data_IF_710776888600
#
_entry.id   IF_710776888600
#
_cell.length_a   1.000
_cell.length_b   1.000
_cell.length_c   1.000
_cell.angle_alpha   90.00
_cell.angle_beta   90.00
_cell.angle_gamma   90.00
#
_symmetry.space_group_name_H-M   'P 1'
#
loop_
_entity.id
_entity.type
_entity.pdbx_description
1 polymer ?
#
# COMPACT_ATOMS: atom_id res chain seq x y z
N UNK A 1 19.32 7.48 -17.06
CA UNK A 1 19.22 6.37 -17.91
C UNK A 1 19.33 5.28 -16.79
N UNK A 2 20.75 5.19 -16.02
CA UNK A 2 21.01 4.16 -15.35
C UNK A 2 19.92 4.08 -14.15
N UNK A 3 18.73 5.09 -13.72
CA UNK A 3 18.02 4.56 -12.99
C UNK A 3 16.38 3.77 -13.26
N UNK A 4 16.07 4.38 -14.65
CA UNK A 4 15.37 3.34 -15.37
C UNK A 4 15.18 2.71 -15.61
N UNK A 5 16.57 1.80 -15.81
CA UNK A 5 17.05 0.95 -16.28
C UNK A 5 17.01 -0.09 -15.30
N UNK A 6 17.59 0.46 -13.89
CA UNK A 6 17.14 -0.18 -12.45
C UNK A 6 15.79 -0.59 -12.28
N UNK A 7 14.60 0.95 -12.75
CA UNK A 7 13.64 0.47 -12.41
C UNK A 7 12.68 -0.12 -12.97
N UNK A 8 12.55 -0.63 -14.21
CA UNK A 8 12.65 -1.84 -15.34
C UNK A 8 12.92 -2.91 -15.10
N UNK A 9 14.20 -3.21 -14.84
CA UNK A 9 14.65 -4.61 -14.35
C UNK A 9 13.38 -5.55 -13.00
N UNK A 10 13.97 -4.42 -12.18
CA UNK A 10 13.41 -4.59 -10.68
C UNK A 10 11.82 -5.04 -11.10
N UNK A 11 11.09 -4.53 -11.73
CA UNK A 11 9.88 -4.33 -12.27
C UNK A 11 9.22 -5.73 -13.01
N UNK A 12 10.40 -5.93 -14.01
CA UNK A 12 10.45 -7.14 -14.61
C UNK A 12 10.41 -8.21 -14.09
N UNK A 13 11.31 -8.40 -12.58
CA UNK A 13 11.53 -9.30 -12.00
C UNK A 13 10.54 -9.40 -10.96
N UNK A 14 10.12 -8.44 -10.33
CA UNK A 14 9.04 -8.60 -9.20
C UNK A 14 7.57 -8.96 -9.89
N UNK A 15 7.17 -8.86 -11.69
CA UNK A 15 6.30 -9.07 -12.54
C UNK A 15 5.96 -10.84 -12.44
N UNK A 16 7.50 -11.19 -12.15
CA UNK A 16 8.04 -12.29 -12.77
C UNK A 16 7.88 -13.58 -11.61
N UNK A 17 7.72 -12.86 -10.37
CA UNK A 17 7.53 -13.77 -8.78
C UNK A 17 6.70 -14.22 -8.91
N UNK A 18 6.52 -15.69 -8.12
CA UNK A 18 5.41 -16.41 -8.20
C UNK A 18 4.82 -16.09 -6.94
N UNK A 19 5.54 -15.58 -5.53
CA UNK A 19 4.46 -14.55 -5.17
C UNK A 19 3.81 -14.05 -5.40
N UNK A 20 3.93 -12.78 -6.02
CA UNK A 20 3.30 -11.73 -7.04
C UNK A 20 2.02 -12.25 -7.70
N UNK A 21 2.22 -13.54 -8.22
CA UNK A 21 0.95 -14.12 -8.96
C UNK A 21 0.29 -14.74 -8.03
N UNK A 22 0.17 -15.59 -6.96
CA UNK A 22 -0.43 -15.77 -5.94
C UNK A 22 -1.22 -15.14 -5.44
N UNK A 23 -0.47 -13.90 -4.48
CA UNK A 23 -1.36 -13.16 -4.21
C UNK A 23 -2.33 -12.03 -5.03
N UNK A 24 -2.01 -11.82 -6.13
CA UNK A 24 -2.84 -10.96 -7.19
C UNK A 24 -4.18 -12.15 -7.64
N UNK A 25 -3.94 -13.54 -7.80
CA UNK A 25 -4.79 -14.87 -7.61
C UNK A 25 -5.78 -14.38 -6.68
N UNK A 26 -5.64 -14.95 -5.39
CA UNK A 26 -5.89 -14.87 -4.10
C UNK A 26 -6.71 -13.45 -3.82
N UNK A 27 -6.48 -12.23 -4.14
CA UNK A 27 -7.17 -10.98 -4.47
C UNK A 27 -8.18 -11.26 -5.70
N UNK A 28 -8.06 -11.57 -6.41
CA UNK A 28 -9.04 -11.48 -7.82
C UNK A 28 -10.40 -12.60 -6.80
N UNK A 29 -9.36 -13.60 -6.71
CA UNK A 29 -10.52 -14.67 -5.84
C UNK A 29 -11.40 -13.93 -5.00
N UNK A 30 -10.90 -13.01 -4.12
CA UNK A 30 -11.57 -12.96 -2.76
C UNK A 30 -12.56 -11.53 -3.05
N UNK A 31 -12.30 -10.87 -4.34
CA UNK A 31 -13.23 -9.94 -4.71
C UNK A 31 -14.59 -10.19 -5.74
N UNK A 32 -14.27 -11.71 -5.85
CA UNK A 32 -15.18 -12.47 -6.72
C UNK A 32 -16.26 -13.09 -5.66
N UNK A 33 -15.18 -13.37 -4.69
CA UNK A 33 -15.99 -14.16 -3.42
C UNK A 33 -17.04 -12.89 -2.95
N UNK A 34 -17.09 -11.91 -2.82
CA UNK A 34 -17.62 -10.23 -2.33
C UNK A 34 -19.00 -10.78 -2.46
N UNK A 35 -19.60 -11.42 -4.52
CA UNK A 35 -20.38 -11.57 -4.26
C UNK A 35 -21.39 -12.30 -3.77
N UNK A 36 -20.65 -13.77 -3.38
CA UNK A 36 -21.40 -14.84 -2.48
C UNK A 36 -21.76 -14.19 -1.33
N UNK A 37 -20.90 -13.32 -0.51
CA UNK A 37 -21.30 -12.54 0.22
C UNK A 37 -22.24 -11.26 0.38
N UNK A 38 -22.09 -10.72 -0.60
CA UNK A 38 -23.51 -9.65 -1.30
C UNK A 38 -24.77 -10.19 -1.04
N UNK A 39 -24.74 -11.18 -2.07
CA UNK A 39 -26.63 -12.01 -1.81
C UNK A 39 -27.04 -12.55 -0.81
N UNK A 40 -25.89 -12.60 0.27
CA UNK A 40 -26.79 -12.95 1.96
C UNK A 40 -27.37 -11.68 2.53
N UNK A 41 -27.30 -10.66 1.90
CA UNK A 41 -27.28 -9.57 2.81
C UNK A 41 -28.58 -8.89 2.12
N UNK A 42 -29.69 -9.04 2.78
CA UNK A 42 -30.93 -8.19 1.79
C UNK A 42 -30.70 -6.26 1.68
N UNK A 43 -30.73 -5.95 0.37
CA UNK A 43 -30.31 -4.83 -0.30
C UNK A 43 -29.24 -4.20 0.36
N UNK A 44 -28.02 -4.40 0.35
CA UNK A 44 -26.58 -3.90 0.46
C UNK A 44 -25.90 -4.51 -0.08
N UNK A 45 -26.11 -5.38 -0.98
CA UNK A 45 -24.85 -6.22 -1.79
C UNK A 45 -24.08 -5.67 -2.77
N UNK A 46 -24.16 -4.50 -3.12
CA UNK A 46 -23.04 -3.40 -3.70
C UNK A 46 -22.30 -2.90 -2.60
N UNK A 47 -22.79 -2.22 -1.82
CA UNK A 47 -22.14 -1.90 -0.79
C UNK A 47 -20.98 -2.55 0.10
N UNK A 48 -21.21 -4.19 0.43
CA UNK A 48 -20.80 -5.20 0.67
C UNK A 48 -19.33 -5.95 -0.09
N UNK A 49 -20.22 -5.86 -1.52
CA UNK A 49 -19.03 -5.49 -2.69
C UNK A 49 -17.85 -4.73 -2.53
N UNK A 50 -18.42 -3.46 -2.57
CA UNK A 50 -17.50 -2.17 -2.82
C UNK A 50 -16.17 -2.50 -1.26
N UNK A 51 -17.05 -2.77 0.10
CA UNK A 51 -16.21 -2.79 1.24
C UNK A 51 -14.89 -3.65 1.31
N UNK A 52 -15.21 -5.18 0.72
CA UNK A 52 -14.82 -6.14 0.60
C UNK A 52 -13.70 -6.46 -0.42
N UNK A 53 -14.46 -5.80 -1.66
CA UNK A 53 -13.02 -5.48 -2.59
C UNK A 53 -11.98 -4.77 -2.43
N UNK A 54 -12.36 -3.64 -1.97
CA UNK A 54 -11.50 -2.42 -1.46
C UNK A 54 -10.12 -2.85 -0.05
N UNK A 55 -11.05 -3.51 0.95
CA UNK A 55 -9.89 -4.06 1.58
C UNK A 55 -9.39 -5.29 1.03
N UNK A 56 -9.68 -6.13 0.17
CA UNK A 56 -8.97 -6.97 -0.31
C UNK A 56 -7.74 -6.33 -1.03
N UNK A 57 -8.13 -5.62 -1.96
CA UNK A 57 -7.14 -4.74 -2.68
C UNK A 57 -5.89 -4.43 -1.54
N UNK A 58 -6.41 -3.51 -0.89
CA UNK A 58 -5.70 -2.68 0.52
C UNK A 58 -4.63 -4.21 0.82
N UNK A 59 -5.43 -5.51 1.63
CA UNK A 59 -4.78 -6.25 1.74
C UNK A 59 -3.62 -7.19 1.45
N UNK A 60 -4.14 -7.15 -0.11
CA UNK A 60 -3.03 -8.01 -1.02
C UNK A 60 -2.17 -7.25 -1.11
N UNK A 61 -2.35 -5.72 -1.36
CA UNK A 61 -1.58 -4.63 -2.14
C UNK A 61 -0.15 -4.69 -0.85
N UNK A 62 -0.65 -4.64 0.23
CA UNK A 62 0.16 -4.51 1.42
C UNK A 62 1.15 -5.50 1.52
N UNK A 63 0.64 -7.03 1.28
CA UNK A 63 1.64 -8.00 0.82
C UNK A 63 2.35 -7.88 0.39
N UNK A 64 2.26 -7.36 -1.15
CA UNK A 64 3.20 -7.47 -2.28
C UNK A 64 4.26 -6.43 -1.81
N UNK A 65 3.63 -4.86 -1.30
CA UNK A 65 4.51 -4.05 -0.96
C UNK A 65 5.52 -4.19 0.22
N UNK A 66 5.47 -5.29 1.08
CA UNK A 66 6.47 -5.81 1.87
C UNK A 66 7.27 -7.04 0.97
N UNK A 67 6.55 -7.93 1.04
CA UNK A 67 7.03 -9.23 0.56
C UNK A 67 8.00 -9.07 -0.91
N UNK A 68 7.56 -8.36 -1.33
CA UNK A 68 8.39 -8.48 -3.02
C UNK A 68 8.96 -7.66 -2.70
N UNK A 69 9.00 -5.96 -1.97
CA UNK A 69 10.00 -4.83 -1.88
C UNK A 69 10.93 -5.08 -1.24
N UNK A 70 10.61 -6.19 0.32
CA UNK A 70 12.13 -6.55 1.17
C UNK A 70 12.71 -7.79 0.24
N UNK A 71 12.28 -8.72 -0.69
CA UNK A 71 12.62 -10.10 -1.02
C UNK A 71 13.62 -9.40 -2.09
N UNK A 72 13.40 -8.17 -2.75
CA UNK A 72 14.18 -8.25 -4.24
C UNK A 72 15.34 -7.15 -3.22
N UNK A 73 15.42 -6.50 -1.75
CA UNK A 73 16.85 -6.15 -1.79
C UNK A 73 17.20 -7.27 -1.13
N UNK A 74 16.72 -8.07 -0.43
CA UNK A 74 17.61 -9.40 0.83
C UNK A 74 17.94 -10.12 -0.47
N UNK A 75 17.73 -10.48 -1.88
CA UNK A 75 18.08 -11.45 -2.87
C UNK A 75 19.60 -10.75 -3.14
N UNK A 76 19.76 -9.51 -3.52
CA UNK A 76 21.05 -8.76 -4.00
C UNK A 76 21.89 -8.72 -2.81
N UNK A 77 21.56 -8.77 -1.49
CA UNK A 77 22.67 -8.76 -0.16
C UNK A 77 23.45 -10.09 -0.16
N UNK A 78 22.56 -11.41 -0.40
CA UNK A 78 22.82 -12.33 -0.21
C UNK A 78 23.66 -12.99 -1.72
N UNK A 79 22.90 -12.50 -2.71
CA UNK A 79 24.05 -13.01 -3.84
C UNK A 79 25.45 -12.62 -4.26
N UNK A 80 25.67 -11.88 -3.00
CA UNK A 80 26.57 -10.74 -3.43
C UNK A 80 27.22 -10.28 -4.98
N UNK A 81 25.71 -10.08 -5.35
CA UNK A 81 25.71 -9.63 -6.94
C UNK A 81 25.83 -8.32 -7.04
N UNK A 82 26.53 -7.91 -5.64
CA UNK A 82 26.83 -6.43 -5.94
C UNK A 82 28.60 -6.30 -6.54
N UNK A 83 29.17 -7.05 -6.66
CA UNK A 83 30.26 -7.05 -7.53
C UNK A 83 29.80 -7.31 -9.00
N UNK A 84 28.75 -7.84 -9.78
CA UNK A 84 28.93 -7.50 -11.03
C UNK A 84 28.18 -6.21 -11.25
N UNK A 85 27.75 -5.79 -10.39
CA UNK A 85 26.85 -4.15 -10.59
C UNK A 85 28.21 -2.99 -10.36
N UNK A 86 29.55 -3.71 -9.74
CA UNK A 86 30.89 -2.53 -9.71
C UNK A 86 31.21 -2.69 -11.18
N UNK A 87 30.80 -3.05 -12.00
CA UNK A 87 31.75 -3.55 -13.51
C UNK A 87 30.85 -1.95 -14.18
N UNK A 88 30.14 -1.40 -14.07
CA UNK A 88 29.24 0.06 -14.50
C UNK A 88 29.35 0.77 -12.73
N UNK A 89 29.65 1.92 -12.82
CA UNK A 89 29.56 3.35 -11.96
C UNK A 89 27.85 3.07 -11.53
N UNK A 90 27.49 2.64 -11.35
CA UNK A 90 25.56 2.98 -10.41
C UNK A 90 25.90 3.35 -9.11
N UNK A 91 25.56 4.36 -9.02
CA UNK A 91 25.03 5.34 -7.85
C UNK A 91 24.61 4.65 -6.39
N UNK A 92 25.12 4.69 -5.86
CA UNK A 92 24.40 3.64 -4.60
C UNK A 92 22.75 3.96 -4.05
N UNK A 93 21.98 5.49 -4.53
CA UNK A 93 21.26 6.35 -4.27
C UNK A 93 20.59 6.08 -5.37
N UNK A 94 20.92 5.71 -6.97
CA UNK A 94 20.07 5.48 -8.08
C UNK A 94 19.79 3.77 -8.11
N UNK A 95 20.34 2.87 -7.17
CA UNK A 95 19.54 1.51 -6.66
C UNK A 95 19.05 1.69 -5.99
N UNK A 96 19.02 2.56 -5.09
CA UNK A 96 17.74 2.75 -3.96
C UNK A 96 16.61 3.25 -4.78
N UNK A 97 16.74 3.96 -5.55
CA UNK A 97 15.24 4.89 -6.14
C UNK A 97 14.59 3.96 -7.10
N UNK A 98 16.15 3.38 -7.89
CA UNK A 98 15.53 2.54 -8.93
C UNK A 98 14.52 1.45 -8.64
N UNK A 99 14.98 0.81 -7.46
CA UNK A 99 13.85 -0.16 -6.51
C UNK A 99 12.89 0.31 -5.97
N UNK A 100 12.95 1.80 -5.71
CA UNK A 100 11.28 1.85 -5.09
C UNK A 100 10.19 2.23 -6.22
N UNK A 101 10.80 2.90 -7.49
CA UNK A 101 10.05 3.00 -8.65
C UNK A 101 9.70 1.46 -9.22
N UNK A 102 10.61 0.60 -9.47
CA UNK A 102 10.55 -0.59 -10.06
C UNK A 102 9.15 -1.50 -9.01
N UNK A 103 9.30 -1.45 -8.08
CA UNK A 103 8.01 -2.01 -6.85
C UNK A 103 6.71 -0.76 -7.00
N UNK A 104 6.64 0.68 -7.28
CA UNK A 104 5.44 1.55 -7.42
C UNK A 104 4.98 0.74 -8.87
N UNK A 105 5.68 0.70 -9.82
CA UNK A 105 5.27 -0.09 -11.42
C UNK A 105 4.37 -1.06 -10.75
N UNK A 106 5.37 -2.11 -10.20
CA UNK A 106 4.80 -2.85 -9.80
C UNK A 106 3.42 -3.19 -9.05
N UNK A 107 2.79 -2.23 -7.90
CA UNK A 107 2.04 -1.88 -7.18
C UNK A 107 0.97 -0.81 -8.18
N UNK A 108 1.74 -0.34 -8.97
CA UNK A 108 0.37 0.83 -10.05
C UNK A 108 -0.26 -0.48 -10.65
N UNK A 109 0.40 -1.55 -11.51
CA UNK A 109 -0.22 -2.59 -11.90
C UNK A 109 -1.03 -3.40 -11.37
N UNK A 110 -0.76 -3.80 -10.41
CA UNK A 110 -1.49 -4.52 -8.97
C UNK A 110 -2.86 -3.97 -8.61
N UNK A 111 -2.96 -2.88 -8.42
CA UNK A 111 -4.00 -1.85 -7.80
C UNK A 111 -4.72 -2.03 -8.93
N UNK A 112 -4.11 -1.40 -10.12
CA UNK A 112 -5.06 -1.11 -11.66
C UNK A 112 -5.93 -2.40 -12.09
N UNK A 113 -5.28 -3.58 -11.68
CA UNK A 113 -5.83 -4.76 -12.13
C UNK A 113 -7.24 -5.02 -10.93
N UNK A 114 -6.91 -5.08 -9.74
CA UNK A 114 -7.16 -5.14 -8.69
C UNK A 114 -9.07 -4.10 -9.03
N UNK A 115 -8.76 -2.61 -9.17
CA UNK A 115 -9.65 -1.65 -9.53
C UNK A 115 -10.48 -2.17 -10.85
N UNK A 116 -10.08 -2.33 -11.91
CA UNK A 116 -10.56 -2.96 -13.19
C UNK A 116 -11.86 -4.18 -13.15
N UNK A 117 -10.88 -4.98 -12.05
CA UNK A 117 -11.84 -6.20 -12.28
C UNK A 117 -13.28 -5.29 -10.80
N UNK A 118 -12.38 -4.90 -9.58
CA UNK A 118 -13.86 -4.50 -8.75
C UNK A 118 -14.88 -3.60 -9.82
N UNK A 119 -14.52 -2.82 -10.73
CA UNK A 119 -15.40 -2.02 -11.60
C UNK A 119 -15.87 -3.05 -12.63
N UNK A 120 -15.61 -4.10 -13.25
CA UNK A 120 -16.39 -5.15 -14.10
C UNK A 120 -17.24 -5.91 -13.22
N UNK A 121 -16.61 -6.08 -12.04
CA UNK A 121 -17.82 -6.53 -11.10
C UNK A 121 -19.14 -6.01 -10.59
N UNK A 122 -18.92 -4.60 -10.32
CA UNK A 122 -19.53 -3.70 -10.04
C UNK A 122 -21.14 -3.29 -11.06
N UNK A 123 -20.89 -3.31 -12.40
CA UNK A 123 -21.20 -2.69 -13.68
C UNK A 123 -21.51 -4.11 -13.63
N UNK A 124 -21.52 -5.49 -13.44
CA UNK A 124 -22.25 -6.59 -13.94
C UNK A 124 -23.48 -6.30 -12.84
N UNK A 125 -22.94 -6.52 -11.67
CA UNK A 125 -23.97 -6.18 -10.55
C UNK A 125 -25.46 -4.93 -10.69
N UNK A 126 -24.33 -4.08 -11.32
CA UNK A 126 -25.86 -2.63 -11.95
C UNK A 126 -26.38 -3.41 -13.01
N UNK A 127 -25.82 -4.13 -13.59
CA UNK A 127 -26.82 -4.40 -15.10
C UNK A 127 -27.58 -5.56 -14.83
N UNK A 128 -27.17 -6.75 -13.96
CA UNK A 128 -27.89 -7.71 -13.60
C UNK A 128 -29.31 -7.29 -12.30
N UNK A 129 -28.90 -6.37 -11.72
CA UNK A 129 -29.90 -6.09 -10.80
C UNK A 129 -31.61 -4.83 -11.15
N UNK A 130 -32.59 -5.60 -10.56
CA UNK A 130 -33.92 -4.50 -11.40
C UNK A 130 -33.93 -3.05 -10.96
N UNK A 131 -34.17 -2.01 -11.86
CA UNK A 131 -34.22 -0.78 -11.39
C UNK A 131 -34.74 -0.65 -9.99
N UNK A 132 -35.92 -0.80 -9.27
CA UNK A 132 -36.37 -1.02 -7.86
C UNK A 132 -35.23 -1.41 -6.92
N UNK A 133 -34.22 -2.40 -6.99
CA UNK A 133 -33.04 -2.60 -6.21
C UNK A 133 -31.75 -1.37 -6.17
N UNK A 134 -32.17 -0.98 -7.31
CA UNK A 134 -30.56 0.08 -7.67
C UNK A 134 -31.22 1.45 -7.06
N UNK A 135 -32.72 1.70 -7.12
CA UNK A 135 -33.29 3.09 -6.15
C UNK A 135 -32.41 3.12 -4.51
N UNK A 136 -32.55 1.53 -4.13
CA UNK A 136 -32.00 1.30 -2.65
C UNK A 136 -30.73 1.47 -2.51
N UNK A 137 -29.80 1.68 -3.54
CA UNK A 137 -28.53 1.41 -2.94
C UNK A 137 -28.52 3.41 -2.32
N UNK A 138 -27.05 2.92 -1.54
CA UNK A 138 -27.09 4.10 -0.85
C UNK A 138 -26.32 5.09 -1.90
N UNK A 139 -25.20 4.67 -2.78
CA UNK A 139 -24.13 5.11 -4.17
C UNK A 139 -24.46 4.22 -5.00
N UNK A 140 -24.26 4.70 -6.11
CA UNK A 140 -24.18 4.18 -7.51
C UNK A 140 -22.83 2.92 -7.46
N UNK A 141 -23.57 2.00 -8.03
CA UNK A 141 -22.55 0.60 -8.19
C UNK A 141 -21.27 1.14 -9.06
N UNK A 142 -21.19 1.54 -9.59
CA UNK A 142 -19.88 1.98 -10.74
C UNK A 142 -19.70 3.50 -10.31
N UNK A 143 -19.38 4.17 -9.04
CA UNK A 143 -19.21 5.29 -8.67
C UNK A 143 -18.01 5.94 -8.87
N UNK A 144 -17.70 6.87 -9.80
CA UNK A 144 -16.08 7.50 -9.84
C UNK A 144 -15.46 7.89 -8.75
N UNK A 145 -16.38 7.99 -7.49
CA UNK A 145 -15.50 8.55 -6.37
C UNK A 145 -14.62 6.93 -6.07
N UNK A 146 -14.70 5.63 -6.10
CA UNK A 146 -14.04 4.83 -6.05
C UNK A 146 -12.58 5.05 -6.95
N UNK A 147 -12.44 5.71 -7.90
CA UNK A 147 -10.96 5.94 -8.01
C UNK A 147 -10.27 6.71 -7.21
N UNK A 148 -11.07 7.97 -6.48
CA UNK A 148 -10.48 8.25 -5.01
C UNK A 148 -9.37 7.54 -4.22
N UNK A 149 -10.69 6.80 -3.81
CA UNK A 149 -10.08 5.37 -2.97
C UNK A 149 -9.00 5.01 -2.95
N UNK A 150 -8.79 4.29 -4.97
CA UNK A 150 -7.98 3.22 -5.22
C UNK A 150 -6.35 3.98 -5.63
N UNK A 151 -6.94 5.98 -5.70
CA UNK A 151 -5.68 6.75 -5.90
C UNK A 151 -5.16 6.13 -4.74
N UNK A 152 -5.48 6.78 -3.18
CA UNK A 152 -4.95 6.95 -1.77
C UNK A 152 -4.81 5.75 -1.66
N UNK A 153 -5.04 4.46 -1.59
CA UNK A 153 -4.50 3.15 -1.57
C UNK A 153 -3.61 3.05 -2.19
N UNK A 154 -2.94 3.37 -3.35
CA UNK A 154 -1.75 3.35 -4.38
C UNK A 154 -0.58 4.06 -3.93
N UNK A 155 -1.11 5.48 -3.14
CA UNK A 155 -0.21 6.18 -2.84
C UNK A 155 0.10 6.01 -1.13
N UNK A 156 -0.78 4.93 -0.55
CA UNK A 156 0.17 4.19 1.04
C UNK A 156 0.28 3.52 0.59
N UNK A 157 0.70 2.49 -0.17
CA UNK A 157 1.12 1.36 -0.41
C UNK A 157 2.21 2.00 -0.72
N UNK A 158 2.46 2.90 -1.61
CA UNK A 158 3.83 3.46 -1.92
C UNK A 158 4.64 4.50 -0.65
N UNK A 159 3.69 4.74 -0.01
CA UNK A 159 4.87 5.05 1.64
C UNK A 159 4.96 3.28 2.46
N UNK A 160 4.24 2.89 2.42
CA UNK A 160 4.08 1.02 3.21
C UNK A 160 5.66 0.68 2.40
N UNK A 161 6.16 1.05 1.25
CA UNK A 161 7.00 0.63 0.11
C UNK A 161 8.27 1.30 0.46
N UNK A 162 8.68 2.51 0.84
CA UNK A 162 9.22 3.46 0.88
C UNK A 162 9.93 3.07 2.58
N UNK A 163 8.57 2.40 3.80
CA UNK A 163 9.12 1.95 5.04
C UNK A 163 9.55 0.69 4.87
N UNK A 164 9.49 -0.14 4.15
CA UNK A 164 9.71 -1.47 4.04
C UNK A 164 11.05 -1.39 3.37
N UNK A 165 11.64 -0.89 2.32
CA UNK A 165 12.95 -0.27 1.88
C UNK A 165 13.64 0.21 2.68
N UNK A 166 13.38 1.24 3.86
CA UNK A 166 13.82 1.61 4.37
C UNK A 166 14.84 0.92 5.69
N UNK A 167 14.06 -0.03 5.80
CA UNK A 167 14.09 -0.95 7.44
C UNK A 167 15.09 -2.00 6.27
N UNK A 168 14.81 -2.35 5.22
CA UNK A 168 15.81 -3.44 4.89
C UNK A 168 16.76 -2.98 4.42
N UNK A 169 17.30 -2.07 4.39
CA UNK A 169 18.61 -1.24 4.30
C UNK A 169 19.73 -1.75 5.22
N UNK A 170 18.97 -2.05 7.00
CA UNK A 170 19.70 -1.83 7.91
C UNK A 170 19.58 -3.44 8.63
N UNK A 171 18.38 -3.73 8.35
CA UNK A 171 17.31 -5.40 9.03
C UNK A 171 17.77 -6.57 8.21
N UNK A 172 16.99 -7.50 8.93
CA UNK A 172 17.32 -8.89 8.07
C UNK A 172 16.00 -8.60 7.46
N UNK A 173 15.39 -9.22 6.37
CA UNK A 173 13.85 -9.62 5.66
C UNK A 173 12.81 -9.71 6.55
N UNK A 174 12.85 -10.84 7.76
CA UNK A 174 12.04 -10.80 8.40
C UNK A 174 11.69 -9.97 9.79
N UNK A 175 12.77 -9.46 9.87
CA UNK A 175 12.83 -8.29 10.81
C UNK A 175 12.61 -6.91 10.44
N UNK A 176 12.56 -6.80 8.81
CA UNK A 176 12.07 -5.04 8.17
C UNK A 176 10.39 -5.89 8.06
N UNK A 177 10.09 -7.23 7.05
CA UNK A 177 8.54 -7.37 7.26
C UNK A 177 8.06 -6.93 8.60
N UNK A 178 8.33 -7.38 9.90
CA UNK A 178 7.62 -7.45 11.13
C UNK A 178 7.50 -5.99 11.55
N UNK A 179 8.85 -4.71 11.50
CA UNK A 179 8.71 -3.80 11.71
C UNK A 179 7.88 -2.93 10.63
N UNK A 180 7.91 -3.21 9.43
CA UNK A 180 7.26 -2.81 8.61
C UNK A 180 5.37 -2.92 8.84
N UNK A 181 4.99 -4.20 9.10
CA UNK A 181 3.97 -4.72 9.24
C UNK A 181 3.41 -3.30 10.83
N UNK A 182 4.34 -3.58 11.77
CA UNK A 182 3.76 -3.06 12.94
C UNK A 182 3.80 -1.81 13.09
N UNK A 183 4.65 -0.95 11.89
CA UNK A 183 4.57 0.52 11.54
C UNK A 183 3.12 0.95 10.91
N UNK A 184 2.58 -0.38 9.11
CA UNK A 184 1.27 0.00 9.43
C UNK A 184 0.27 -0.51 10.12
N UNK A 185 0.41 -1.02 10.95
CA UNK A 185 -0.89 -1.33 12.09
C UNK A 185 -1.28 -0.39 13.44
N UNK A 186 0.22 0.21 13.44
CA UNK A 186 0.17 1.61 14.40
C UNK A 186 -0.43 2.99 13.91
N UNK A 187 0.53 3.04 12.21
CA UNK A 187 -0.23 4.32 11.26
C UNK A 187 -1.14 3.87 11.08
N UNK A 188 -2.23 3.13 11.59
CA UNK A 188 -3.81 3.21 10.82
C UNK A 188 -4.43 3.72 12.52
N UNK A 189 -3.77 3.17 13.36
CA UNK A 189 -4.56 3.68 15.12
C UNK A 189 -3.55 5.16 15.14
N UNK A 190 -3.23 5.96 14.54
CA UNK A 190 -2.25 6.69 15.21
C UNK A 190 -3.17 7.96 15.58
N UNK A 191 -4.35 8.33 15.51
CA UNK A 191 -5.49 9.18 15.66
C UNK A 191 -5.82 8.76 16.93
N UNK A 192 -5.86 7.28 17.35
CA UNK A 192 -6.22 7.07 19.13
C UNK A 192 -5.15 7.22 19.38
N UNK A 193 -3.86 7.54 18.93
CA UNK A 193 -2.99 7.44 20.24
C UNK A 193 -3.01 8.51 20.84
N UNK A 194 -3.30 9.72 20.22
CA UNK A 194 -3.34 10.97 20.70
C UNK A 194 -3.75 11.29 21.95
N UNK A 195 -5.39 10.39 22.14
CA UNK A 195 -5.82 10.22 23.05
C UNK A 195 -6.08 9.31 24.44
N UNK A 196 -4.70 8.68 24.31
CA UNK A 196 -3.97 7.32 24.95
C UNK A 196 -3.87 7.86 26.64
N UNK A 197 -3.17 9.47 26.24
CA UNK A 197 -3.42 10.09 27.74
C UNK A 197 -4.17 10.08 28.94
N UNK A 198 -6.00 9.63 28.51
CA UNK A 198 -7.12 9.44 29.27
C UNK A 198 -7.04 8.56 29.72
N UNK A 199 -6.43 7.34 29.08
CA UNK A 199 -6.16 6.02 29.56
C UNK A 199 -5.24 5.06 30.48
N UNK A 200 -4.29 5.76 30.14
CA UNK A 200 -2.45 5.30 30.71
C UNK A 200 -2.14 6.40 31.82
N UNK A 201 -1.96 6.09 33.08
CA UNK A 201 -1.65 6.49 34.34
C UNK A 201 0.09 6.67 34.38
N UNK A 202 0.75 5.96 33.80
CA UNK A 202 2.08 5.66 33.56
C UNK A 202 2.83 7.06 32.42
N UNK A 203 3.46 8.11 33.25
CA UNK A 203 4.56 9.08 32.58
C UNK A 203 5.26 8.37 31.46
N UNK A 204 5.97 7.62 31.70
CA UNK A 204 6.79 6.94 31.04
C UNK A 204 6.33 6.78 29.48
N UNK A 205 4.93 6.04 29.76
CA UNK A 205 4.42 5.39 28.35
C UNK A 205 3.74 6.21 27.74
N UNK A 206 3.52 7.80 28.39
CA UNK A 206 2.66 8.43 27.49
C UNK A 206 3.88 9.31 26.94
N UNK A 207 4.83 9.75 27.39
CA UNK A 207 5.96 10.31 26.48
C UNK A 207 6.53 9.19 25.59
N UNK A 208 6.53 7.37 25.90
CA UNK A 208 6.78 7.09 24.05
C UNK A 208 5.77 6.79 23.20
N UNK A 209 4.16 7.20 24.24
CA UNK A 209 3.38 7.35 22.51
C UNK A 209 3.22 8.68 22.33
N UNK A 210 3.47 9.52 22.94
CA UNK A 210 3.66 10.94 22.09
C UNK A 210 4.87 10.67 20.73
N UNK A 211 5.87 10.23 21.28
CA UNK A 211 7.35 9.62 20.48
C UNK A 211 6.63 9.38 19.24
N UNK A 212 6.38 7.97 19.77
CA UNK A 212 5.59 7.35 18.52
C UNK A 212 4.53 8.30 17.59
N UNK A 213 4.11 9.10 18.09
CA UNK A 213 2.42 9.55 17.26
C UNK A 213 3.45 10.45 16.42
N UNK A 214 4.03 11.11 16.92
CA UNK A 214 5.34 12.35 16.17
C UNK A 214 5.94 11.91 14.79
N UNK A 215 6.99 10.13 15.51
CA UNK A 215 7.59 9.74 14.57
C UNK A 215 6.64 9.00 13.46
N UNK A 216 5.95 8.11 13.86
CA UNK A 216 5.04 7.17 12.77
C UNK A 216 4.31 7.83 12.09
N UNK A 217 3.72 7.46 10.32
CA UNK A 217 3.30 7.98 9.58
C UNK A 217 1.88 7.74 9.96
N UNK A 218 0.97 8.96 10.14
CA UNK A 218 -0.42 8.26 10.06
C UNK A 218 -0.87 8.07 9.12
N UNK A 219 -1.49 6.70 9.09
CA UNK A 219 -2.03 6.07 7.49
C UNK A 219 -3.91 6.26 7.46
N UNK A 220 -4.38 6.52 8.57
CA UNK A 220 -5.49 6.93 8.34
C UNK A 220 -6.30 7.64 7.31
N UNK A 221 -5.27 8.68 7.05
CA UNK A 221 -6.00 9.43 6.32
C UNK A 221 -6.11 9.14 4.76
N UNK A 222 -5.47 7.87 4.74
CA UNK A 222 -5.36 7.73 3.33
C UNK A 222 -6.62 6.61 2.99
N UNK A 223 -7.23 5.94 3.98
CA UNK A 223 -8.21 5.24 4.11
C UNK A 223 -9.93 6.10 3.66
N UNK A 224 -10.40 6.51 2.98
CA UNK A 224 -11.93 6.77 2.53
C UNK A 224 -12.62 5.87 2.20
N UNK A 225 -12.88 4.49 2.30
CA UNK A 225 -13.20 3.21 1.73
C UNK A 225 -15.00 3.94 2.38
N UNK A 226 -15.19 4.06 3.79
CA UNK A 226 -16.27 4.18 4.16
C UNK A 226 -17.28 5.41 4.12
N UNK A 227 -16.57 6.25 3.65
CA UNK A 227 -16.89 7.80 3.18
C UNK A 227 -17.69 7.58 1.92
N UNK A 228 -16.65 6.63 0.83
CA UNK A 228 -17.16 6.99 -0.70
C UNK A 228 -18.11 5.46 -0.61
N UNK A 229 -18.06 4.82 0.03
CA UNK A 229 -19.37 3.61 -0.07
C UNK A 229 -20.56 3.61 0.54
N UNK A 230 -21.00 4.69 1.69
CA UNK A 230 -21.52 5.20 2.03
C UNK A 230 -22.15 6.86 0.98
N UNK A 231 -20.99 7.25 -0.43
CA UNK A 231 -22.06 8.37 -0.97
C UNK A 231 -21.55 9.43 -0.65
N UNK A 232 -20.49 9.68 0.48
CA UNK A 232 -20.15 10.82 1.02
C UNK A 232 -19.33 11.52 0.12
N UNK A 233 -19.16 12.65 -0.31
CA UNK A 233 -18.23 13.97 -0.99
C UNK A 233 -17.10 13.48 -0.41
N UNK A 234 -16.01 13.54 -1.17
CA UNK A 234 -14.69 13.43 -0.57
C UNK A 234 -14.32 14.69 -1.48
N UNK A 235 -13.66 15.78 -0.55
CA UNK A 235 -12.96 16.80 -1.08
C UNK A 235 -11.77 16.86 -1.72
N UNK A 236 -11.38 17.28 -3.36
CA UNK A 236 -10.55 17.47 -3.84
C UNK A 236 -9.25 17.79 -2.56
N UNK A 237 -9.27 18.97 -2.09
CA UNK A 237 -8.20 19.36 -1.46
C UNK A 237 -7.59 18.53 -0.47
N UNK A 238 -8.50 17.58 0.26
CA UNK A 238 -8.50 16.87 1.26
C UNK A 238 -7.35 15.61 0.04
N UNK A 239 -7.33 15.22 -0.73
CA UNK A 239 -6.77 14.29 -1.60
C UNK A 239 -5.20 14.93 -1.70
N UNK A 240 -5.43 16.18 -2.60
CA UNK A 240 -4.33 16.91 -2.56
C UNK A 240 -3.23 17.20 -1.06
N UNK A 241 -3.56 17.42 -0.41
CA UNK A 241 -3.02 17.31 1.17
C UNK A 241 -2.27 15.89 1.45
N UNK A 242 -3.42 14.55 1.34
CA UNK A 242 -2.50 13.30 1.61
C UNK A 242 -1.58 13.19 0.94
N UNK A 243 -2.01 13.19 -0.61
CA UNK A 243 -0.74 12.95 -1.28
C UNK A 243 0.26 14.00 -1.24
N UNK A 244 0.67 15.20 -0.75
CA UNK A 244 1.77 16.18 -0.67
C UNK A 244 2.23 15.39 0.40
N UNK A 245 1.79 15.13 1.85
CA UNK A 245 2.02 14.30 3.11
C UNK A 245 2.68 13.01 2.76
N UNK A 246 2.15 12.18 1.69
CA UNK A 246 2.98 11.36 1.25
C UNK A 246 4.33 11.37 0.85
N UNK A 247 4.08 12.25 -0.47
CA UNK A 247 5.30 12.50 -1.00
C UNK A 247 6.69 12.97 -0.08
N UNK A 248 6.10 14.03 0.97
CA UNK A 248 7.33 14.48 2.37
C UNK A 248 7.87 13.60 3.04
N UNK A 249 6.87 12.34 3.22
CA UNK A 249 7.62 11.19 4.06
C UNK A 249 8.11 10.29 3.22
N UNK A 250 7.82 9.98 2.03
CA UNK A 250 8.55 9.14 1.32
C UNK A 250 10.06 9.67 0.62
N UNK A 251 9.91 10.88 0.78
CA UNK A 251 11.02 11.97 0.36
C UNK A 251 11.78 11.59 1.53
N UNK A 252 11.57 11.81 2.96
CA UNK A 252 12.60 11.82 3.76
C UNK A 252 12.88 10.18 3.81
N UNK A 253 12.28 9.08 4.17
CA UNK A 253 12.13 7.95 3.96
C UNK A 253 13.32 7.23 3.02
N UNK A 254 13.67 7.21 1.47
CA UNK A 254 14.00 7.30 1.11
C UNK A 254 15.21 7.84 0.96
N UNK A 255 15.56 9.12 1.32
CA UNK A 255 16.84 10.10 1.44
C UNK A 255 18.05 9.33 2.83
N UNK A 256 16.83 8.75 3.73
CA UNK A 256 17.43 8.12 4.78
C UNK A 256 17.60 6.51 4.39
N UNK A 257 16.98 5.99 3.55
CA UNK A 257 17.77 4.81 3.50
C UNK A 257 19.25 4.58 2.65
N UNK A 258 19.07 5.67 1.66
CA UNK A 258 20.23 6.04 0.68
C UNK A 258 21.18 6.75 1.28
N UNK A 259 21.16 7.08 2.40
CA UNK A 259 22.19 7.54 3.05
C UNK A 259 22.45 6.39 4.03
N UNK A 260 21.99 5.57 5.05
CA UNK A 260 22.31 4.36 5.28
C UNK A 260 22.68 3.54 4.69
N UNK A 261 22.27 3.01 3.32
CA UNK A 261 23.05 2.16 2.18
C UNK A 261 24.34 2.95 2.00
N UNK A 262 24.39 4.09 2.03
CA UNK A 262 26.11 4.21 1.44
C UNK A 262 26.77 4.37 2.35
N UNK A 263 26.75 4.63 3.79
CA UNK A 263 27.27 4.17 4.93
C UNK A 263 28.11 2.71 4.87
N UNK A 264 27.00 1.88 4.22
CA UNK A 264 27.28 0.43 4.80
C UNK A 264 28.52 -0.42 3.85
N UNK A 265 29.89 -0.67 5.11
CA UNK A 265 30.42 -1.55 3.96
C UNK A 265 30.55 -2.78 3.80
N UNK A 266 29.89 -2.96 2.43
CA UNK A 266 29.49 -4.18 1.75
C UNK A 266 30.80 -5.16 2.06
N UNK A 267 31.24 -5.90 3.45
CA UNK A 267 31.98 -6.75 3.33
C UNK A 267 31.58 -8.19 3.08
#
# INVERSE_FOLDING_TARGET
>A
MVLLAVALSVFRESVRDRVFYNLLLFAVLLVGASVLVGQMTAGQDVKIIKDLGLSATSLFGLFIAVFVGIGLVWKEVERRSVYSLIAKPVRRQELVLGKYLGLALTLLVNVSIMAVVLYLLLAYMHWASPPELRSAWEAPATDPALLKVFLLLYVQLLLVTAIALFFSTFSSPMLAAALTFGFYVIGHFNADLKHFDAVVTSTPLVWLLRALYYLLPNLAPFDITAQVVHGQPVPTGYLLMTIAYAVVYIAFLLSAASYIFSRRDLK
#
